data_IF_227781476122
#
_entry.id   IF_227781476122
#
_cell.length_a   1.000
_cell.length_b   1.000
_cell.length_c   1.000
_cell.angle_alpha   90.00
_cell.angle_beta   90.00
_cell.angle_gamma   90.00
#
_symmetry.space_group_name_H-M   'P 1'
#
loop_
_entity.id
_entity.type
_entity.pdbx_description
1 polymer ?
#
# COMPACT_ATOMS: atom_id res chain seq x y z
N UNK A 1 -20.00 19.95 9.94
CA UNK A 1 -19.88 18.65 10.01
C UNK A 1 -18.22 18.45 10.03
N UNK A 2 -17.44 18.04 10.53
CA UNK A 2 -15.91 17.85 10.39
C UNK A 2 -16.46 16.24 9.35
N UNK A 3 -16.01 16.33 7.91
CA UNK A 3 -16.27 14.89 7.34
C UNK A 3 -15.33 13.85 7.56
N UNK A 4 -15.59 12.78 7.93
CA UNK A 4 -14.86 11.97 8.32
C UNK A 4 -14.05 11.42 7.10
N UNK A 5 -12.21 11.74 6.73
CA UNK A 5 -11.81 11.95 5.99
C UNK A 5 -10.75 10.24 6.58
N UNK A 6 -11.24 9.11 5.81
CA UNK A 6 -10.76 8.17 5.49
C UNK A 6 -9.45 8.28 5.04
N UNK A 7 -7.95 8.35 5.54
CA UNK A 7 -7.10 8.00 4.73
C UNK A 7 -6.51 6.16 4.95
N UNK A 8 -7.43 5.18 4.41
CA UNK A 8 -7.24 4.08 4.24
C UNK A 8 -5.29 3.78 4.32
N UNK A 9 -4.79 3.24 4.73
CA UNK A 9 -3.76 2.25 4.67
C UNK A 9 -3.58 1.15 3.41
N UNK A 10 -2.90 1.39 2.81
CA UNK A 10 -2.87 0.57 0.83
C UNK A 10 -1.78 -0.40 0.92
N UNK A 11 -2.14 -1.76 0.69
CA UNK A 11 -1.19 -2.77 0.56
C UNK A 11 -1.79 -2.99 -0.44
N UNK A 12 0.18 -3.30 -1.53
CA UNK A 12 -0.03 -3.30 -3.05
C UNK A 12 0.73 -4.82 -2.88
N UNK A 13 0.41 -5.93 -3.49
CA UNK A 13 1.19 -7.17 -3.70
C UNK A 13 1.16 -7.31 -5.20
N UNK A 14 2.11 -7.54 -5.70
CA UNK A 14 2.30 -7.95 -7.18
C UNK A 14 3.85 -8.16 -7.39
N UNK A 15 3.94 -8.94 -7.98
CA UNK A 15 5.53 -10.15 -8.61
C UNK A 15 6.26 -8.65 -9.24
N UNK A 16 5.32 -8.15 -10.09
CA UNK A 16 5.96 -6.61 -11.09
C UNK A 16 6.57 -5.59 -10.54
N UNK A 17 7.51 -5.48 -10.12
CA UNK A 17 7.93 -4.55 -9.44
C UNK A 17 7.86 -3.01 -10.26
N UNK A 18 8.06 -2.63 -11.58
CA UNK A 18 7.86 -1.73 -12.13
C UNK A 18 6.35 -0.96 -12.08
N UNK A 19 5.41 -2.32 -12.19
CA UNK A 19 3.94 -1.49 -11.63
C UNK A 19 3.64 -1.25 -10.09
N UNK A 20 4.12 -2.08 -9.49
CA UNK A 20 4.25 -1.98 -7.89
C UNK A 20 4.77 -0.49 -7.28
N UNK A 21 5.96 -0.23 -7.85
CA UNK A 21 6.11 0.68 -7.33
C UNK A 21 5.74 2.19 -7.91
N UNK A 22 5.54 2.17 -9.56
CA UNK A 22 4.23 2.96 -10.15
C UNK A 22 3.03 3.52 -9.33
N UNK A 23 2.75 2.36 -8.89
CA UNK A 23 1.31 2.62 -8.57
C UNK A 23 1.30 3.27 -6.74
N UNK A 24 2.59 2.76 -5.89
CA UNK A 24 3.07 3.37 -4.59
C UNK A 24 3.16 4.54 -4.80
N UNK A 25 4.07 5.20 -5.88
CA UNK A 25 4.39 6.65 -6.27
C UNK A 25 2.77 7.17 -6.68
N UNK A 26 2.21 7.17 -7.53
CA UNK A 26 0.58 7.42 -7.33
C UNK A 26 0.06 7.86 -6.45
N UNK A 27 -0.26 6.95 -5.75
CA UNK A 27 -0.90 6.66 -4.33
C UNK A 27 0.02 7.79 -3.35
N UNK A 28 1.24 7.75 -3.18
CA UNK A 28 1.78 8.56 -2.30
C UNK A 28 1.49 10.18 -2.14
N UNK A 29 1.46 10.15 -3.96
CA UNK A 29 1.18 11.89 -4.10
C UNK A 29 -0.31 11.91 -3.98
N UNK A 30 -1.30 11.34 -4.33
CA UNK A 30 -2.60 11.53 -3.97
C UNK A 30 -2.98 11.64 -2.29
N UNK A 31 -1.64 11.44 -1.37
CA UNK A 31 -2.06 11.53 0.00
C UNK A 31 -2.16 10.33 0.67
N UNK A 32 -2.35 8.87 -0.03
CA UNK A 32 -2.74 7.73 0.78
C UNK A 32 -1.29 7.32 1.08
N UNK A 33 -1.00 6.47 2.52
CA UNK A 33 -0.13 5.81 2.90
C UNK A 33 -0.34 4.18 1.77
N UNK A 34 0.51 3.96 1.37
CA UNK A 34 0.48 2.94 0.66
C UNK A 34 2.17 2.18 1.11
N UNK A 35 2.22 0.49 0.91
CA UNK A 35 3.42 -0.02 1.13
C UNK A 35 3.15 -1.24 0.17
N UNK A 36 4.60 -1.57 -0.78
CA UNK A 36 4.45 -2.45 -1.81
C UNK A 36 5.33 -3.72 -1.62
N UNK A 37 4.71 -4.95 -1.90
CA UNK A 37 5.57 -5.90 -1.74
C UNK A 37 5.79 -7.24 -2.89
N UNK A 38 6.94 -7.23 -3.24
CA UNK A 38 6.78 -8.16 -4.62
C UNK A 38 7.29 -9.63 -4.22
N UNK A 39 6.94 -10.01 -3.17
CA UNK A 39 6.45 -11.09 -2.36
C UNK A 39 5.63 -11.63 -1.55
N UNK A 40 4.24 -12.42 -1.57
CA UNK A 40 3.58 -13.35 -0.82
C UNK A 40 4.14 -12.85 0.57
N UNK A 41 5.55 -13.65 1.03
CA UNK A 41 5.91 -13.75 2.23
C UNK A 41 6.38 -12.61 3.15
N UNK A 42 6.67 -11.27 2.31
CA UNK A 42 6.78 -9.99 2.85
C UNK A 42 5.79 -9.36 3.75
N UNK A 43 4.70 -9.70 2.65
CA UNK A 43 3.39 -9.05 3.11
C UNK A 43 2.30 -9.90 4.06
N UNK A 44 2.76 -11.07 4.16
CA UNK A 44 2.31 -12.29 4.99
C UNK A 44 2.66 -11.28 6.47
N UNK A 45 3.97 -10.94 7.13
CA UNK A 45 4.47 -10.10 7.83
C UNK A 45 3.22 -8.96 8.59
N UNK A 46 3.13 -8.34 7.32
CA UNK A 46 2.35 -7.26 8.03
C UNK A 46 0.75 -7.55 8.04
N UNK A 47 0.43 -8.28 7.55
CA UNK A 47 -1.05 -9.08 7.82
C UNK A 47 -1.54 -9.53 8.80
N UNK A 48 -0.29 -10.72 9.14
CA UNK A 48 -0.62 -11.15 10.54
C UNK A 48 -0.74 -10.60 12.08
N UNK A 49 -0.54 -9.26 12.08
CA UNK A 49 -0.42 -8.19 13.23
C UNK A 49 0.62 -8.93 14.33
N UNK A 50 1.67 -7.83 14.54
CA UNK A 50 1.72 -8.50 15.74
C UNK A 50 0.65 -9.10 17.07
#
# INVERSE_FOLDING_TARGET
MLGFSLRPEIIILDDDRDVGETLELILNKLGYQSVFFDSVEQGKNILKGN
#
